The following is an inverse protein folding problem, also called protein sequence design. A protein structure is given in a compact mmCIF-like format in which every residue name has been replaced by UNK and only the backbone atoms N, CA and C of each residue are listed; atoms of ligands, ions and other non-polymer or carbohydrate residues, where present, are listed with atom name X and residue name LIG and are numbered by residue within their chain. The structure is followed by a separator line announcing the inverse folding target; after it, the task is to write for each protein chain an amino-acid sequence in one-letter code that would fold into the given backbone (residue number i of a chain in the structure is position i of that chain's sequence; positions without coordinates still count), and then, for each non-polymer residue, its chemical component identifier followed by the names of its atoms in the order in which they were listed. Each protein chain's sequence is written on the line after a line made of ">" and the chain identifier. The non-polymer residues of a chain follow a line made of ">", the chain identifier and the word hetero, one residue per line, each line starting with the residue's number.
data_IF_941031645039
#
_entry.id   IF_941031645039
#
_cell.length_a   1.000
_cell.length_b   1.000
_cell.length_c   1.000
_cell.angle_alpha   90.00
_cell.angle_beta   90.00
_cell.angle_gamma   90.00
#
_symmetry.space_group_name_H-M   'P 1'
#
loop_
_entity.id
_entity.type
_entity.pdbx_description
1 polymer ?
#
# COMPACT_ATOMS: atom_id res chain seq x y z
N UNK A 1 -41.82 -31.67 7.10
CA UNK A 1 -40.78 -30.65 7.49
C UNK A 1 -40.33 -29.89 6.76
N UNK A 2 -40.34 -28.64 6.31
CA UNK A 2 -39.93 -27.92 5.40
C UNK A 2 -38.59 -27.36 6.46
N UNK A 3 -37.42 -27.54 6.07
CA UNK A 3 -36.22 -26.96 6.40
C UNK A 3 -36.18 -26.28 5.50
N UNK A 4 -36.37 -24.56 6.58
CA UNK A 4 -35.71 -23.20 6.17
C UNK A 4 -34.15 -23.21 6.05
N UNK A 5 -33.92 -23.13 4.77
CA UNK A 5 -32.36 -22.58 4.57
C UNK A 5 -32.07 -21.00 5.00
N UNK A 6 -31.56 -21.05 6.29
CA UNK A 6 -31.69 -19.23 6.69
C UNK A 6 -29.81 -19.07 5.49
N UNK A 7 -29.78 -18.82 4.61
CA UNK A 7 -29.07 -17.78 3.79
C UNK A 7 -28.77 -16.55 4.99
N UNK A 8 -27.70 -17.14 5.43
CA UNK A 8 -26.49 -16.17 6.25
C UNK A 8 -26.43 -15.09 5.93
N UNK A 9 -26.86 -13.71 5.49
CA UNK A 9 -26.50 -12.81 4.45
C UNK A 9 -25.40 -12.56 4.83
N UNK A 10 -24.36 -12.27 4.06
CA UNK A 10 -22.80 -12.14 4.68
C UNK A 10 -22.90 -10.33 5.37
N UNK A 11 -22.58 -10.41 6.07
CA UNK A 11 -22.06 -9.07 6.88
C UNK A 11 -21.77 -8.03 5.77
N UNK A 12 -22.71 -6.98 5.74
CA UNK A 12 -22.72 -5.93 4.70
C UNK A 12 -21.15 -5.13 5.58
N UNK A 13 -20.21 -4.38 5.01
CA UNK A 13 -18.98 -4.01 5.31
C UNK A 13 -19.82 -2.30 6.06
N UNK A 14 -19.17 -1.89 6.81
CA UNK A 14 -19.56 -0.62 7.99
C UNK A 14 -19.37 0.28 7.10
N UNK A 15 -18.66 0.09 6.24
CA UNK A 15 -18.61 1.39 5.10
C UNK A 15 -18.05 1.02 3.73
N UNK A 16 -18.13 1.55 2.74
CA UNK A 16 -17.57 0.85 1.43
C UNK A 16 -17.98 2.38 0.59
N UNK A 17 -16.83 2.46 -0.29
CA UNK A 17 -16.34 3.45 -1.16
C UNK A 17 -15.93 2.86 -2.90
N UNK A 18 -16.90 3.24 -3.71
CA UNK A 18 -16.48 2.35 -5.15
C UNK A 18 -15.87 4.22 -6.28
N UNK A 19 -14.67 4.47 -6.70
CA UNK A 19 -14.83 5.44 -7.48
C UNK A 19 -14.22 4.71 -9.03
N UNK A 20 -14.90 4.86 -9.93
CA UNK A 20 -14.75 4.63 -10.85
C UNK A 20 -14.34 5.62 -12.06
N UNK A 21 -13.17 5.53 -13.15
CA UNK A 21 -12.78 6.28 -13.79
C UNK A 21 -11.85 6.09 -14.62
N UNK A 22 -11.78 7.38 -15.71
CA UNK A 22 -11.00 6.74 -17.08
C UNK A 22 -9.89 8.21 -16.97
N UNK A 23 -9.36 8.38 -18.11
CA UNK A 23 -8.07 9.46 -18.34
C UNK A 23 -8.46 11.12 -18.04
N UNK A 24 -10.17 10.97 -18.37
CA UNK A 24 -10.76 12.46 -18.53
C UNK A 24 -11.03 12.83 -16.69
N UNK A 25 -11.63 11.85 -16.74
CA UNK A 25 -12.31 12.43 -15.03
C UNK A 25 -12.73 10.66 -14.27
N UNK A 26 -13.59 10.94 -13.37
CA UNK A 26 -14.28 10.20 -12.99
C UNK A 26 -16.17 9.78 -13.59
N UNK A 27 -16.16 8.30 -13.52
CA UNK A 27 -17.53 8.34 -14.21
C UNK A 27 -17.95 7.47 -13.38
N UNK A 28 -17.89 6.99 -12.23
CA UNK A 28 -19.45 6.62 -11.52
C UNK A 28 -18.57 6.63 -9.97
N UNK A 29 -19.24 7.07 -9.31
CA UNK A 29 -19.18 7.19 -7.58
C UNK A 29 -20.48 6.43 -6.96
N UNK A 30 -19.71 5.48 -6.10
CA UNK A 30 -21.12 4.47 -5.14
C UNK A 30 -20.30 4.65 -3.39
N UNK A 31 -20.84 4.90 -3.04
CA UNK A 31 -20.78 5.16 -1.31
C UNK A 31 -22.25 4.30 -0.75
N UNK A 32 -21.54 3.67 0.40
CA UNK A 32 -22.67 3.11 1.44
C UNK A 32 -22.12 2.87 2.80
N UNK A 33 -23.18 3.50 3.60
CA UNK A 33 -22.72 3.23 5.16
C UNK A 33 -21.52 3.99 5.67
N UNK A 34 -21.43 3.86 6.89
CA UNK A 34 -20.80 4.98 7.75
C UNK A 34 -19.47 4.85 8.03
N UNK A 35 -18.91 6.27 7.86
CA UNK A 35 -17.36 6.72 8.17
C UNK A 35 -17.53 6.52 9.37
N UNK A 36 -18.05 6.80 10.36
CA UNK A 36 -18.63 7.09 11.70
C UNK A 36 -19.42 6.56 11.91
N UNK A 37 -19.77 5.10 13.03
CA UNK A 37 -20.88 4.57 13.27
C UNK A 37 -21.45 5.48 14.79
N UNK A 38 -20.42 6.04 15.45
CA UNK A 38 -20.59 6.57 16.76
C UNK A 38 -21.43 7.94 16.71
N UNK A 39 -21.19 8.38 15.79
CA UNK A 39 -22.01 10.04 15.21
C UNK A 39 -22.72 9.64 14.12
N UNK A 40 -23.08 8.09 13.46
CA UNK A 40 -23.88 8.56 12.65
C UNK A 40 -23.49 9.10 10.88
N UNK A 41 -22.00 9.45 10.92
CA UNK A 41 -21.76 10.07 9.45
C UNK A 41 -22.03 9.18 8.39
N UNK A 42 -22.77 9.50 7.22
CA UNK A 42 -22.35 8.57 6.36
C UNK A 42 -20.63 8.90 5.84
N UNK A 43 -20.43 7.46 5.10
CA UNK A 43 -19.13 8.00 4.28
C UNK A 43 -19.25 8.98 2.78
N UNK A 44 -18.56 9.31 2.53
CA UNK A 44 -18.39 10.17 1.15
C UNK A 44 -16.70 9.71 0.03
N UNK A 45 -17.17 9.62 -1.08
CA UNK A 45 -15.94 9.52 -1.92
C UNK A 45 -14.86 10.73 -1.60
N UNK A 46 -14.82 11.61 -0.44
CA UNK A 46 -14.01 12.58 -0.16
C UNK A 46 -13.38 12.00 1.25
N UNK A 47 -13.79 11.21 1.58
CA UNK A 47 -13.46 11.36 3.08
C UNK A 47 -12.17 10.44 3.26
N UNK A 48 -11.01 10.83 3.93
CA UNK A 48 -9.69 10.42 4.04
C UNK A 48 -9.59 8.82 4.74
N UNK A 49 -9.16 7.84 4.34
CA UNK A 49 -9.34 6.25 4.78
C UNK A 49 -7.37 6.21 5.10
N UNK A 50 -7.35 5.42 6.08
CA UNK A 50 -5.89 4.55 6.03
C UNK A 50 -6.00 3.46 4.58
N UNK A 51 -5.41 3.41 3.61
CA UNK A 51 -5.55 2.49 2.49
C UNK A 51 -4.40 1.70 2.54
N UNK A 52 -3.93 1.41 3.77
CA UNK A 52 -2.83 -0.27 3.95
C UNK A 52 -1.70 0.02 2.93
N UNK A 53 -1.76 -1.37 2.56
CA UNK A 53 -0.67 -1.22 1.38
C UNK A 53 -0.40 -0.51 -0.12
N UNK A 54 -2.14 -0.04 -0.80
CA UNK A 54 -1.87 0.58 -1.53
C UNK A 54 -1.04 1.61 -1.30
N UNK A 55 -0.42 2.27 -0.12
CA UNK A 55 0.49 3.28 0.37
C UNK A 55 1.94 3.05 -0.42
N UNK A 56 2.18 1.49 -0.59
CA UNK A 56 3.37 1.55 -1.17
C UNK A 56 3.82 2.13 -2.99
N UNK A 57 2.25 1.76 -3.55
CA UNK A 57 2.20 2.43 -5.08
C UNK A 57 2.67 3.65 -4.97
N UNK A 58 2.10 4.32 -3.80
CA UNK A 58 2.50 6.21 -3.41
C UNK A 58 3.90 6.54 -3.35
N UNK A 59 4.37 5.71 -2.35
CA UNK A 59 5.99 5.43 -2.15
C UNK A 59 7.09 5.48 -3.49
N UNK A 60 6.60 4.59 -4.35
CA UNK A 60 6.74 4.27 -5.71
C UNK A 60 7.11 5.27 -6.77
N UNK A 61 6.44 5.81 -6.36
CA UNK A 61 6.13 6.86 -7.54
C UNK A 61 7.05 8.41 -6.91
N UNK A 62 7.06 8.68 -5.78
CA UNK A 62 7.97 9.35 -5.20
C UNK A 62 9.47 8.92 -5.20
N UNK A 63 9.64 7.53 -5.02
CA UNK A 63 11.09 6.93 -5.39
C UNK A 63 11.06 7.52 -6.92
N UNK A 64 10.54 6.91 -7.73
CA UNK A 64 10.54 7.64 -9.54
C UNK A 64 11.41 9.03 -9.37
N UNK A 65 10.39 9.87 -8.53
CA UNK A 65 10.28 11.55 -8.83
C UNK A 65 11.95 11.69 -8.43
N UNK A 66 12.08 10.97 -7.48
CA UNK A 66 13.82 11.58 -6.67
C UNK A 66 15.14 10.79 -8.00
N UNK A 67 14.69 9.40 -8.87
CA UNK A 67 15.44 8.89 -9.90
C UNK A 67 15.44 9.72 -10.65
N UNK A 68 14.58 10.42 -11.30
CA UNK A 68 14.33 12.00 -12.12
C UNK A 68 15.31 12.75 -11.72
N UNK A 69 15.39 12.82 -10.53
CA UNK A 69 15.85 14.27 -9.88
C UNK A 69 17.46 13.68 -9.77
N UNK A 70 17.56 12.27 -10.34
CA UNK A 70 19.77 11.92 -9.95
C UNK A 70 19.58 12.02 -8.55
N UNK A 71 18.29 11.69 -7.73
CA UNK A 71 18.92 11.98 -5.89
C UNK A 71 19.30 10.00 -5.68
N UNK A 72 18.20 9.14 -6.53
CA UNK A 72 18.09 8.08 -6.16
C UNK A 72 18.69 6.89 -8.17
N UNK A 73 19.16 6.24 -7.70
CA UNK A 73 19.64 5.28 -8.74
C UNK A 73 18.97 4.02 -7.69
N UNK A 74 17.83 3.23 -8.71
CA UNK A 74 17.31 2.16 -8.83
C UNK A 74 18.08 0.44 -8.22
N UNK A 75 18.87 0.98 -8.64
CA UNK A 75 20.36 -0.13 -8.95
C UNK A 75 21.70 -0.43 -8.48
N UNK A 76 21.46 1.00 -7.58
CA UNK A 76 22.85 1.10 -6.66
C UNK A 76 22.99 0.54 -5.35
N UNK A 77 23.35 0.20 -4.85
CA UNK A 77 23.65 -0.14 -3.30
C UNK A 77 23.11 1.06 -2.29
N UNK A 78 22.25 0.39 -1.45
CA UNK A 78 21.37 1.20 -0.68
C UNK A 78 22.55 1.73 0.34
N UNK A 79 23.36 0.55 0.92
CA UNK A 79 24.05 0.68 1.82
C UNK A 79 25.09 2.22 1.45
N UNK A 80 25.56 2.34 0.64
CA UNK A 80 25.50 3.82 0.34
C UNK A 80 25.39 4.98 0.86
N UNK A 81 24.04 5.42 0.78
CA UNK A 81 23.15 5.97 1.29
C UNK A 81 22.68 5.92 3.16
N UNK A 82 22.59 4.76 3.35
CA UNK A 82 22.26 4.35 4.42
C UNK A 82 23.59 4.84 5.15
N UNK A 83 24.79 4.83 4.97
CA UNK A 83 25.72 5.20 5.74
C UNK A 83 26.10 3.93 6.72
N UNK A 84 25.88 2.78 6.60
CA UNK A 84 26.03 1.30 7.25
C UNK A 84 25.91 0.33 6.48
N UNK A 85 26.68 -0.85 6.17
CA UNK A 85 26.05 -1.60 5.58
C UNK A 85 25.01 -3.09 5.72
N UNK A 86 23.74 -2.96 4.53
CA UNK A 86 22.94 -3.14 4.84
C UNK A 86 23.31 -4.87 3.79
N UNK A 87 23.03 -6.07 4.38
CA UNK A 87 23.54 -7.49 3.68
C UNK A 87 22.62 -8.65 4.48
N UNK A 88 21.95 -9.46 3.84
CA UNK A 88 21.83 -10.52 4.30
C UNK A 88 23.22 -11.48 5.12
N UNK A 89 23.33 -11.90 5.82
CA UNK A 89 24.55 -12.51 6.48
C UNK A 89 24.79 -13.59 5.86
N UNK A 90 23.40 -14.50 5.11
CA UNK A 90 24.09 -15.64 4.31
C UNK A 90 24.51 -15.53 3.19
N UNK A 91 24.12 -14.23 2.41
CA UNK A 91 24.58 -13.51 1.36
C UNK A 91 25.53 -12.51 1.63
N UNK A 92 26.74 -12.40 1.89
CA UNK A 92 27.30 -10.95 2.65
C UNK A 92 27.67 -9.75 1.70
N UNK A 93 27.86 -10.81 0.27
CA UNK A 93 28.38 -10.09 -0.78
C UNK A 93 27.46 -9.74 -2.29
N UNK A 94 26.10 -9.71 -1.56
CA UNK A 94 25.42 -9.32 -3.02
C UNK A 94 24.53 -7.80 -2.36
N UNK A 95 24.53 -7.37 -2.89
CA UNK A 95 24.14 -5.82 -2.67
C UNK A 95 22.36 -5.96 -2.38
N UNK A 96 21.58 -5.07 -1.77
CA UNK A 96 20.56 -4.94 -2.21
C UNK A 96 20.58 -3.39 -2.84
N UNK A 97 19.46 -3.26 -3.26
CA UNK A 97 19.54 -2.49 -4.25
C UNK A 97 17.35 -1.90 -3.79
N UNK A 98 17.34 -0.53 -4.47
CA UNK A 98 15.85 -0.05 -4.29
C UNK A 98 15.23 -1.08 -5.25
N UNK A 99 15.55 -1.37 -6.39
CA UNK A 99 14.82 -1.90 -7.06
C UNK A 99 14.45 -3.54 -6.83
N UNK A 100 15.23 -4.08 -5.82
CA UNK A 100 14.89 -5.29 -4.74
C UNK A 100 14.38 -5.13 -4.07
N UNK A 101 14.32 -4.02 -2.98
CA UNK A 101 13.46 -3.38 -2.48
C UNK A 101 11.72 -3.59 -2.89
N UNK A 102 11.36 -2.26 -3.64
CA UNK A 102 10.47 -2.07 -4.25
C UNK A 102 10.11 -3.04 -5.00
N UNK A 103 10.57 -4.16 -5.25
CA UNK A 103 9.88 -5.56 -5.79
C UNK A 103 9.81 -6.43 -5.07
N UNK A 104 9.71 -6.32 -3.89
CA UNK A 104 9.77 -7.38 -2.36
C UNK A 104 10.83 -9.01 -3.02
N UNK A 105 12.31 -8.17 -3.52
CA UNK A 105 13.06 -9.25 -3.82
C UNK A 105 13.97 -9.49 -2.89
N UNK A 106 14.58 -8.24 -1.80
CA UNK A 106 15.71 -7.93 -1.17
C UNK A 106 16.00 -8.94 -0.10
N UNK A 107 15.48 -10.23 -0.19
CA UNK A 107 15.93 -11.32 0.66
C UNK A 107 14.96 -11.11 2.50
N UNK A 108 14.93 -9.82 2.65
CA UNK A 108 14.24 -8.94 3.91
C UNK A 108 12.57 -9.69 3.88
N UNK A 109 12.55 -10.30 5.65
CA UNK A 109 11.43 -10.96 5.67
C UNK A 109 10.26 -10.15 7.53
N UNK A 110 9.40 -10.16 7.29
CA UNK A 110 8.34 -10.04 8.71
C UNK A 110 8.96 -10.67 9.91
N UNK A 111 10.14 -11.47 9.74
CA UNK A 111 10.43 -11.96 10.86
C UNK A 111 11.05 -11.37 11.81
N UNK A 112 10.67 -9.93 11.90
CA UNK A 112 10.99 -8.58 12.94
C UNK A 112 9.86 -7.63 12.67
N UNK A 113 9.30 -6.82 13.70
CA UNK A 113 8.92 -5.95 13.65
C UNK A 113 8.97 -5.11 12.90
N UNK A 114 8.31 -4.38 11.88
CA UNK A 114 8.31 -3.57 11.09
C UNK A 114 7.63 -2.16 11.04
N UNK A 115 6.31 -2.18 12.28
CA UNK A 115 6.23 -1.04 13.22
C UNK A 115 6.89 -0.64 14.34
N UNK A 116 7.94 0.18 14.45
CA UNK A 116 8.93 0.52 15.09
C UNK A 116 8.30 1.64 15.96
N UNK A 117 9.11 1.41 17.52
CA UNK A 117 8.74 2.59 18.26
C UNK A 117 9.63 3.87 17.68
N UNK A 118 9.45 5.00 17.94
CA UNK A 118 10.29 6.67 17.49
C UNK A 118 11.74 6.32 18.00
N UNK A 119 11.92 5.40 19.08
CA UNK A 119 13.42 5.86 19.34
C UNK A 119 14.36 4.65 18.91
N UNK A 120 13.61 4.12 17.94
CA UNK A 120 14.33 2.54 17.37
C UNK A 120 15.32 2.72 16.07
N UNK A 121 16.28 1.72 15.79
CA UNK A 121 17.54 2.09 14.83
C UNK A 121 17.25 0.99 13.74
N UNK A 122 16.52 1.34 12.68
CA UNK A 122 16.69 0.16 11.70
C UNK A 122 17.56 -0.59 11.78
N UNK A 123 18.97 0.31 11.73
CA UNK A 123 20.00 -0.78 11.92
C UNK A 123 20.53 -1.57 12.76
N UNK A 124 20.56 -1.17 13.82
CA UNK A 124 19.50 -2.38 14.87
C UNK A 124 18.60 -3.48 14.55
N UNK A 125 17.34 -2.98 14.56
CA UNK A 125 16.43 -3.82 13.66
C UNK A 125 16.70 -4.87 12.70
N UNK A 126 17.43 -4.63 11.80
CA UNK A 126 18.25 -5.41 10.39
C UNK A 126 19.43 -6.29 10.85
N UNK A 127 19.86 -6.20 12.06
CA UNK A 127 20.95 -6.91 12.27
C UNK A 127 20.84 -8.73 12.69
N UNK A 128 19.46 -8.41 13.14
CA UNK A 128 18.34 -9.58 13.51
C UNK A 128 18.46 -10.43 12.68
N UNK A 129 19.01 -11.69 12.58
CA UNK A 129 19.00 -12.54 11.35
C UNK A 129 17.68 -12.97 11.30
N UNK A 130 16.62 -13.27 11.78
CA UNK A 130 15.29 -13.11 11.47
C UNK A 130 14.79 -12.24 10.40
N UNK A 131 15.48 -11.14 10.47
CA UNK A 131 14.83 -10.19 9.30
C UNK A 131 14.93 -10.39 7.74
N UNK A 132 16.04 -11.79 7.69
CA UNK A 132 15.98 -12.09 6.87
C UNK A 132 15.78 -13.64 6.38
N UNK A 133 15.98 -14.20 4.65
CA UNK A 133 15.62 -14.98 4.24
C UNK A 133 17.18 -15.52 3.98
N UNK A 134 17.41 -16.91 5.08
CA UNK A 134 18.35 -17.45 4.81
C UNK A 134 18.87 -18.38 4.04
N UNK A 135 17.76 -18.50 3.01
CA UNK A 135 17.75 -19.80 1.92
C UNK A 135 18.64 -18.94 0.54
N UNK A 136 17.28 -18.09 0.43
CA UNK A 136 17.05 -17.41 -0.68
C UNK A 136 18.21 -15.73 -0.69
N UNK A 137 19.09 -15.70 -1.96
CA UNK A 137 19.72 -14.17 -2.05
C UNK A 137 19.10 -12.95 -2.62
N UNK A 138 19.43 -12.14 -2.39
CA UNK A 138 18.67 -11.05 -2.78
C UNK A 138 18.45 -11.85 -4.45
N UNK A 139 17.74 -10.95 -5.00
CA UNK A 139 17.20 -10.97 -6.13
C UNK A 139 16.93 -12.44 -6.83
N UNK A 140 16.86 -13.90 -6.23
CA UNK A 140 16.28 -15.09 -6.75
C UNK A 140 15.23 -15.07 -6.30
N UNK A 141 14.25 -14.51 -5.44
CA UNK A 141 13.31 -15.53 -4.73
C UNK A 141 12.02 -13.83 -4.77
N UNK A 142 10.74 -14.46 -4.69
CA UNK A 142 9.47 -13.02 -4.43
C UNK A 142 9.20 -13.52 -3.29
N UNK A 143 9.12 -12.63 -2.17
CA UNK A 143 8.31 -12.57 -0.53
C UNK A 143 7.91 -11.20 -0.57
N UNK A 144 6.27 -11.11 -0.36
CA UNK A 144 6.16 -9.87 -0.19
C UNK A 144 6.49 -9.84 1.67
N UNK A 145 6.83 -8.23 1.51
CA UNK A 145 7.54 -8.12 2.99
C UNK A 145 7.39 -6.25 3.25
N UNK A 146 6.73 -6.34 4.41
CA UNK A 146 6.40 -4.96 4.61
C UNK A 146 7.58 -4.19 5.40
N UNK A 147 8.89 -5.32 5.46
CA UNK A 147 10.06 -4.27 6.34
C UNK A 147 10.40 -3.62 5.21
N UNK A 148 10.85 -4.10 3.38
CA UNK A 148 10.98 -3.19 2.50
C UNK A 148 11.26 -1.77 2.55
N UNK A 149 9.86 -1.18 3.32
CA UNK A 149 9.54 0.27 2.93
C UNK A 149 10.01 0.98 3.92
N UNK A 150 10.57 0.56 5.41
CA UNK A 150 11.18 0.79 6.14
C UNK A 150 12.78 1.90 5.60
N UNK A 151 13.13 0.70 5.05
CA UNK A 151 14.11 0.60 4.66
C UNK A 151 14.29 1.79 3.15
N UNK A 152 13.46 1.94 2.56
CA UNK A 152 13.33 2.65 1.38
C UNK A 152 12.65 4.00 1.91
N UNK A 153 11.80 4.29 2.70
CA UNK A 153 11.45 5.21 3.40
C UNK A 153 12.88 6.07 3.97
N UNK A 154 13.49 4.87 5.10
CA UNK A 154 15.23 5.17 5.03
C UNK A 154 16.01 6.04 4.02
N UNK A 155 16.04 5.38 2.80
CA UNK A 155 17.39 5.70 1.53
C UNK A 155 16.71 6.54 1.16
N UNK A 156 15.14 7.21 1.20
CA UNK A 156 14.81 8.15 0.66
C UNK A 156 15.31 9.84 1.60
N UNK A 157 14.75 9.33 2.90
CA UNK A 157 14.93 10.75 4.22
C UNK A 157 17.05 11.00 4.00
N UNK A 158 17.74 10.29 3.95
CA UNK A 158 18.96 9.78 3.58
C UNK A 158 19.23 10.59 2.43
N UNK A 159 19.33 10.11 0.98
CA UNK A 159 19.56 11.07 -0.15
C UNK A 159 18.85 12.75 -0.14
N UNK A 160 17.89 13.07 0.74
CA UNK A 160 16.90 14.31 0.99
C UNK A 160 17.59 15.02 2.21
N UNK A 161 17.72 14.59 3.00
CA UNK A 161 17.63 15.22 4.41
C UNK A 161 16.29 15.77 4.83
N UNK A 162 15.29 15.18 4.37
CA UNK A 162 13.88 15.20 4.45
C UNK A 162 13.21 14.38 5.44
N UNK A 163 12.08 14.63 6.36
CA UNK A 163 11.85 13.43 6.83
C UNK A 163 10.26 12.90 6.03
N UNK A 164 10.21 11.61 6.16
CA UNK A 164 9.76 10.81 4.75
C UNK A 164 7.80 11.36 4.71
N UNK A 165 7.14 12.14 5.68
CA UNK A 165 5.98 12.92 5.90
C UNK A 165 5.97 13.71 4.88
N UNK A 166 6.83 14.92 5.34
CA UNK A 166 7.01 15.90 4.29
C UNK A 166 7.50 15.77 2.77
N UNK A 167 8.77 14.40 3.16
CA UNK A 167 9.13 14.08 1.66
C UNK A 167 8.09 13.73 0.70
N UNK A 168 7.01 13.26 1.15
CA UNK A 168 5.75 12.76 0.35
C UNK A 168 4.68 13.40 0.12
N UNK A 169 4.01 14.89 1.34
CA UNK A 169 3.78 15.54 0.60
C UNK A 169 4.31 16.53 -0.44
N UNK A 170 5.89 17.22 -0.38
CA UNK A 170 6.04 17.78 -1.21
C UNK A 170 6.29 17.28 -2.69
N UNK A 171 6.59 15.88 -3.29
CA UNK A 171 6.88 14.98 -4.10
C UNK A 171 5.39 14.50 -4.83
N UNK A 172 4.37 14.43 -3.86
CA UNK A 172 3.30 13.46 -4.57
C UNK A 172 2.21 14.11 -4.13
N UNK A 173 1.68 14.25 -3.10
CA UNK A 173 0.38 14.74 -2.47
C UNK A 173 0.41 16.48 -2.56
N UNK A 174 1.28 17.07 -2.63
CA UNK A 174 0.55 18.97 -2.72
C UNK A 174 0.73 19.00 -4.18
N UNK A 175 1.92 18.10 -5.32
CA UNK A 175 1.63 18.62 -6.38
C UNK A 175 0.39 18.05 -7.35
N UNK A 176 -0.45 17.19 -6.99
CA UNK A 176 -1.31 16.63 -7.09
C UNK A 176 -2.64 17.20 -6.56
N UNK A 177 -2.67 17.48 -5.70
CA UNK A 177 -3.84 18.77 -5.04
C UNK A 177 -4.62 17.96 -3.94
N UNK A 178 -3.91 16.73 -3.32
CA UNK A 178 -4.38 15.43 -2.80
C UNK A 178 -4.53 16.25 -0.69
N UNK A 179 -5.47 16.33 -0.24
CA UNK A 179 -5.87 16.27 1.00
C UNK A 179 -5.61 15.08 1.75
N UNK A 180 -3.95 14.60 1.87
CA UNK A 180 -4.16 13.33 1.81
C UNK A 180 -2.95 13.28 2.98
N UNK A 181 -1.96 12.05 3.43
CA UNK A 181 -1.01 12.34 4.48
C UNK A 181 -0.58 11.11 4.76
N UNK A 182 0.45 10.78 5.44
CA UNK A 182 1.00 9.46 6.51
C UNK A 182 1.05 10.10 7.76
N UNK A 183 0.21 8.94 8.58
CA UNK A 183 -0.10 9.65 10.15
C UNK A 183 -1.00 10.72 10.49
N UNK A 184 -1.60 11.54 9.82
CA UNK A 184 -2.45 12.89 9.82
C UNK A 184 -1.49 13.48 10.21
N UNK A 185 -0.33 13.70 10.13
CA UNK A 185 0.54 15.00 10.36
C UNK A 185 0.73 16.30 9.48
N UNK A 186 0.43 15.55 8.15
CA UNK A 186 0.81 16.63 7.14
C UNK A 186 -1.15 16.61 5.98
N UNK A 187 -1.86 16.23 7.23
CA UNK A 187 -3.20 16.47 6.29
C UNK A 187 -3.65 17.83 6.86
N UNK A 188 -4.83 18.47 5.99
CA UNK A 188 -5.30 19.63 7.10
C UNK A 188 -6.33 19.12 8.20
N UNK A 189 -6.76 20.21 8.75
CA UNK A 189 -7.82 19.84 10.08
C UNK A 189 -8.85 19.08 9.38
N UNK A 190 -9.39 19.63 8.31
CA UNK A 190 -10.83 19.58 7.62
C UNK A 190 -10.61 17.68 6.92
N UNK A 191 -9.37 17.32 6.41
CA UNK A 191 -9.86 15.78 6.39
C UNK A 191 -9.37 14.99 7.74
N UNK A 192 -8.59 15.48 8.56
CA UNK A 192 -8.48 15.31 10.00
C UNK A 192 -10.54 14.93 10.31
N UNK A 193 -10.86 15.95 10.62
CA UNK A 193 -12.50 15.77 10.83
C UNK A 193 -13.20 14.87 10.05
N UNK A 194 -12.83 14.20 8.83
CA UNK A 194 -13.32 13.56 8.07
C UNK A 194 -13.00 12.36 8.07
N UNK A 195 -11.84 11.77 8.85
CA UNK A 195 -11.29 10.63 8.68
C UNK A 195 -12.52 9.46 8.78
N UNK A 196 -12.54 8.74 8.13
CA UNK A 196 -12.91 7.27 8.48
C UNK A 196 -12.46 6.25 9.11
N UNK A 197 -13.26 6.04 10.32
CA UNK A 197 -12.97 5.05 11.35
C UNK A 197 -13.28 3.76 10.54
N UNK A 198 -11.63 2.87 11.06
CA UNK A 198 -11.84 1.68 10.62
C UNK A 198 -12.18 0.49 11.59
N UNK A 199 -13.18 -0.17 11.09
CA UNK A 199 -13.82 -1.18 12.18
C UNK A 199 -13.49 -2.87 12.20
N UNK A 200 -13.29 -3.77 12.72
CA UNK A 200 -13.51 -5.19 12.77
C UNK A 200 -14.74 -5.94 13.55
N UNK A 201 -15.30 -6.07 13.34
CA UNK A 201 -16.40 -7.43 13.86
C UNK A 201 -17.20 -6.08 14.52
N UNK A 202 -17.60 -4.83 13.74
CA UNK A 202 -18.57 -4.20 14.55
C UNK A 202 -17.43 -3.38 15.78
N UNK A 203 -16.14 -3.20 15.74
CA UNK A 203 -15.55 -2.70 17.55
C UNK A 203 -14.53 -1.46 16.20
N UNK A 204 -14.31 -0.50 16.94
CA UNK A 204 -13.30 0.52 16.07
C UNK A 204 -11.72 -0.15 16.24
N UNK A 205 -11.40 0.00 15.43
CA UNK A 205 -9.28 -0.71 15.45
C UNK A 205 -8.42 0.48 15.29
N UNK A 206 -9.11 1.48 14.29
CA UNK A 206 -8.04 2.44 13.82
C UNK A 206 -8.61 3.59 13.57
N UNK A 207 -7.74 4.45 13.52
CA UNK A 207 -8.14 5.55 12.99
C UNK A 207 -9.45 6.56 13.85
N UNK A 208 -10.14 5.51 14.94
CA UNK A 208 -11.37 6.71 15.90
C UNK A 208 -10.67 7.50 17.12
N UNK A 209 -10.24 8.61 16.15
CA UNK A 209 -9.94 10.08 16.11
C UNK A 209 -11.28 11.35 16.90
N UNK A 210 -12.34 11.17 16.47
CA UNK A 210 -13.43 11.50 16.92
C UNK A 210 -13.17 12.81 15.60
N UNK A 211 -12.94 12.74 15.11
CA UNK A 211 -12.75 14.28 13.81
C UNK A 211 -11.25 15.07 14.52
N UNK A 212 -10.20 14.83 14.89
CA UNK A 212 -9.27 15.08 15.29
C UNK A 212 -8.06 14.65 15.22
N UNK A 213 -6.98 14.87 14.90
CA UNK A 213 -5.72 14.76 15.01
C UNK A 213 -4.90 14.01 16.19
N UNK A 214 -4.52 12.58 15.69
CA UNK A 214 -4.31 11.87 17.07
C UNK A 214 -3.25 12.41 18.16
N UNK A 215 -3.01 12.76 19.33
CA UNK A 215 -2.18 13.22 20.36
C UNK A 215 -0.09 12.84 20.20
N UNK A 216 -0.88 11.17 19.53
CA UNK A 216 1.08 10.61 19.21
C UNK A 216 0.36 10.20 17.69
N UNK A 217 0.74 10.84 16.20
CA UNK A 217 0.76 10.31 15.13
C UNK A 217 1.74 9.47 14.80
N UNK A 218 2.49 8.98 15.32
CA UNK A 218 3.64 7.64 15.57
C UNK A 218 3.50 6.67 16.51
N UNK A 219 3.83 5.51 15.95
CA UNK A 219 4.40 4.70 17.65
C UNK A 219 5.18 5.31 18.62
N UNK A 220 4.69 5.38 19.60
CA UNK A 220 5.44 6.03 20.25
C UNK A 220 6.95 5.69 21.11
N UNK A 221 7.84 6.47 21.52
CA UNK A 221 8.96 5.74 21.70
C UNK A 221 8.89 4.49 22.72
N UNK A 222 9.65 4.03 23.58
CA UNK A 222 10.17 3.30 24.76
C UNK A 222 9.87 3.66 25.95
N UNK A 223 9.97 5.07 25.62
CA UNK A 223 9.49 5.77 27.31
C UNK A 223 8.38 5.96 27.27
N UNK A 224 7.46 6.06 26.10
CA UNK A 224 5.86 6.66 25.78
C UNK A 224 6.50 8.00 25.24
N UNK A 225 6.99 8.78 24.91
CA UNK A 225 7.63 9.48 24.19
C UNK A 225 7.09 9.87 23.14
N UNK A 226 6.03 11.05 22.57
CA UNK A 226 6.09 11.31 20.95
C UNK A 226 6.79 12.71 20.57
N UNK A 227 8.46 12.87 20.62
CA UNK A 227 9.06 13.95 20.44
C UNK A 227 9.43 13.58 19.00
N UNK A 228 9.15 14.31 17.55
CA UNK A 228 9.54 14.17 16.71
C UNK A 228 11.11 15.36 16.68
N UNK A 229 11.03 15.84 17.02
CA UNK A 229 12.62 16.99 17.37
C UNK A 229 13.91 16.05 17.45
N UNK A 230 13.87 15.03 17.92
CA UNK A 230 14.85 13.80 17.60
C UNK A 230 14.93 13.09 16.52
N UNK A 231 13.77 13.28 15.36
CA UNK A 231 14.62 12.66 14.03
C UNK A 231 15.68 12.70 13.33
N UNK A 232 16.20 11.46 13.24
CA UNK A 232 17.26 11.66 12.23
C UNK A 232 16.96 11.16 10.66
N UNK A 233 17.35 11.60 9.59
CA UNK A 233 17.03 11.20 8.40
C UNK A 233 17.80 9.52 8.11
N UNK A 234 16.94 8.76 8.00
CA UNK A 234 17.46 7.57 7.45
C UNK A 234 17.59 6.76 9.40
N UNK A 235 17.40 6.87 10.04
CA UNK A 235 17.68 6.31 11.66
C UNK A 235 16.42 5.07 11.76
N UNK A 236 15.41 5.88 11.08
CA UNK A 236 14.36 5.00 11.43
C UNK A 236 13.26 5.45 10.58
N UNK A 237 13.28 4.77 9.42
CA UNK A 237 12.45 4.53 8.25
C UNK A 237 10.60 4.54 8.79
N UNK A 238 10.83 3.71 9.51
CA UNK A 238 8.98 3.03 9.67
C UNK A 238 8.10 4.35 10.57
N UNK A 239 8.64 5.36 11.02
CA UNK A 239 8.00 6.56 12.04
C UNK A 239 6.50 6.38 11.13
N UNK A 240 7.16 7.18 10.08
CA UNK A 240 5.44 7.19 9.31
C UNK A 240 4.97 6.03 8.62
N UNK A 241 5.19 5.01 8.67
CA UNK A 241 4.22 3.71 8.26
C UNK A 241 4.24 3.84 6.49
N UNK A 242 5.77 4.02 6.07
CA UNK A 242 5.84 3.79 5.04
C UNK A 242 5.02 2.50 4.16
N UNK A 243 5.23 1.32 4.22
CA UNK A 243 4.41 0.22 3.75
C UNK A 243 2.73 0.01 4.07
N UNK A 244 2.24 1.04 4.76
CA UNK A 244 0.34 1.32 4.76
C UNK A 244 0.10 2.73 5.76
N UNK A 245 0.81 3.57 5.94
CA UNK A 245 0.74 4.76 6.20
C UNK A 245 -0.66 5.55 5.91
N UNK A 246 -0.63 5.99 4.58
CA UNK A 246 -0.93 6.52 3.82
C UNK A 246 -2.93 6.42 4.21
N UNK A 247 -3.10 8.12 4.39
CA UNK A 247 -4.41 8.03 4.51
C UNK A 247 -5.06 8.87 3.06
N UNK A 248 -6.12 9.03 2.60
CA UNK A 248 -6.30 9.31 1.49
C UNK A 248 -7.22 8.86 0.68
N UNK A 249 -8.68 9.89 0.45
CA UNK A 249 -9.77 9.43 0.00
C UNK A 249 -9.88 8.67 -1.41
N UNK A 250 -11.09 7.75 -1.54
CA UNK A 250 -11.33 7.17 -3.06
C UNK A 250 -10.64 8.12 -4.23
N UNK A 251 -11.68 9.11 -3.91
CA UNK A 251 -11.37 10.07 -4.97
C UNK A 251 -9.71 10.44 -5.21
N UNK A 252 -9.33 10.42 -4.29
CA UNK A 252 -7.81 10.82 -4.64
C UNK A 252 -7.15 10.04 -4.71
N UNK A 253 -7.03 8.53 -4.66
CA UNK A 253 -6.54 7.70 -5.34
C UNK A 253 -7.37 6.92 -6.84
N UNK A 254 -8.19 7.67 -6.73
CA UNK A 254 -8.62 7.70 -8.61
C UNK A 254 -7.88 8.61 -9.19
N UNK A 255 -7.65 9.78 -8.65
CA UNK A 255 -6.47 10.80 -9.13
C UNK A 255 -5.02 10.29 -9.52
N UNK A 256 -4.86 9.02 -8.03
CA UNK A 256 -3.04 8.80 -8.73
C UNK A 256 -3.48 7.39 -9.76
N UNK A 257 -4.64 6.96 -9.91
CA UNK A 257 -4.99 5.85 -10.70
C UNK A 257 -4.78 7.24 -12.08
N UNK A 258 -5.38 8.11 -12.77
CA UNK A 258 -5.24 8.63 -13.57
C UNK A 258 -4.05 9.10 -14.08
N UNK A 259 -3.34 9.44 -13.10
CA UNK A 259 -1.58 9.89 -13.63
C UNK A 259 -0.89 9.11 -13.85
N UNK A 260 -1.43 7.85 -13.61
CA UNK A 260 -0.63 6.03 -14.11
C UNK A 260 -1.41 6.09 -16.00
N UNK A 261 -2.20 6.33 -16.05
CA UNK A 261 -3.22 5.95 -17.27
C UNK A 261 -2.66 7.12 -18.20
N UNK A 262 -2.61 8.13 -17.52
CA UNK A 262 -2.30 9.82 -17.96
C UNK A 262 -0.45 9.43 -18.49
N UNK A 263 0.04 8.69 -18.20
CA UNK A 263 1.83 8.61 -18.59
C UNK A 263 2.56 9.31 -17.45
N UNK A 264 1.70 9.64 -16.47
CA UNK A 264 2.49 10.43 -15.39
C UNK A 264 2.27 12.06 -15.86
N UNK A 265 0.88 12.19 -16.10
CA UNK A 265 0.20 13.62 -16.11
C UNK A 265 -1.05 13.53 -15.88
N UNK A 266 -1.90 14.07 -14.95
CA UNK A 266 -3.14 13.86 -14.57
C UNK A 266 -3.43 15.87 -14.53
N UNK A 267 -4.83 16.18 -15.06
CA UNK A 267 -5.12 17.91 -15.09
C UNK A 267 -4.48 18.51 -15.32
N UNK A 268 -3.27 18.47 -16.31
CA UNK A 268 -1.88 19.28 -16.73
C UNK A 268 -1.16 19.52 -15.85
N UNK A 269 -0.78 18.59 -14.93
CA UNK A 269 0.12 18.64 -13.91
C UNK A 269 0.76 16.97 -14.28
N UNK A 270 2.21 17.78 -14.99
CA UNK A 270 3.28 16.06 -15.15
C UNK A 270 3.71 16.19 -13.88
N UNK A 271 3.58 14.84 -12.96
CA UNK A 271 4.84 14.58 -12.18
C UNK A 271 5.10 13.54 -12.26
N UNK A 272 5.55 12.78 -13.59
CA UNK A 272 6.43 11.96 -14.40
C UNK A 272 6.94 11.51 -15.39
N UNK A 273 7.77 11.57 -15.56
CA UNK A 273 7.80 11.08 -17.19
C UNK A 273 7.03 10.05 -17.90
N UNK A 274 6.74 9.47 -19.14
CA UNK A 274 6.67 8.18 -19.50
C UNK A 274 7.33 7.48 -19.18
N UNK A 275 8.68 7.23 -19.31
CA UNK A 275 9.78 6.27 -19.07
C UNK A 275 9.80 6.17 -18.05
N UNK A 276 9.49 6.75 -16.62
CA UNK A 276 9.20 6.30 -15.49
C UNK A 276 7.43 5.31 -14.91
N UNK A 277 7.11 5.98 -15.90
CA UNK A 277 5.49 5.19 -15.82
C UNK A 277 6.16 4.35 -16.46
N UNK A 278 6.66 3.55 -17.51
CA UNK A 278 6.50 2.13 -18.21
C UNK A 278 7.62 1.38 -17.21
N UNK A 279 8.61 2.12 -16.82
CA UNK A 279 9.17 1.49 -15.55
C UNK A 279 8.10 0.80 -13.94
N UNK A 280 7.15 1.60 -13.88
CA UNK A 280 6.02 0.66 -12.90
C UNK A 280 5.15 -0.02 -13.79
N UNK A 281 4.85 0.29 -13.95
CA UNK A 281 4.37 -0.81 -15.56
C UNK A 281 4.84 -1.97 -16.14
N UNK A 282 6.36 -2.37 -15.39
CA UNK A 282 7.06 -3.48 -16.10
C UNK A 282 7.18 -4.70 -14.98
N UNK A 283 6.54 -5.66 -15.10
CA UNK A 283 6.81 -6.96 -14.25
C UNK A 283 8.19 -6.90 -14.02
N UNK A 284 8.75 -7.15 -12.60
CA UNK A 284 10.05 -7.32 -12.53
C UNK A 284 9.99 -9.15 -11.81
N UNK A 285 8.91 -9.17 -11.62
CA UNK A 285 8.62 -11.02 -11.13
C UNK A 285 7.42 -11.37 -11.54
N UNK A 286 7.36 -12.88 -12.08
CA UNK A 286 6.16 -13.09 -12.11
C UNK A 286 6.14 -14.71 -11.90
N UNK A 287 5.56 -15.67 -10.93
CA UNK A 287 5.62 -16.74 -10.53
C UNK A 287 5.93 -17.62 -11.55
N UNK A 288 6.43 -18.90 -11.39
CA UNK A 288 6.68 -19.91 -11.87
C UNK A 288 6.40 -21.52 -11.71
N UNK A 289 6.22 -20.92 -10.33
CA UNK A 289 5.61 -22.80 -9.89
C UNK A 289 6.73 -21.97 -8.22
N UNK A 290 7.64 -21.79 -8.67
CA UNK A 290 8.49 -22.24 -7.29
C UNK A 290 9.80 -20.72 -6.97
N UNK A 291 10.02 -19.53 -7.74
CA UNK A 291 10.45 -18.60 -7.92
C UNK A 291 9.93 -17.48 -6.50
N UNK A 292 8.81 -18.01 -5.65
CA UNK A 292 8.39 -16.84 -4.98
C UNK A 292 7.62 -17.64 -4.45
N UNK A 293 6.80 -16.87 -3.15
CA UNK A 293 5.75 -16.68 -2.29
C UNK A 293 4.46 -16.48 -2.93
N UNK A 294 3.45 -16.56 -3.36
CA UNK A 294 2.02 -15.85 -4.04
C UNK A 294 1.52 -15.31 -2.64
N UNK A 295 1.30 -15.02 -2.07
CA UNK A 295 0.75 -15.05 -0.70
C UNK A 295 -0.51 -15.45 -0.13
N UNK A 296 -0.83 -15.04 0.67
CA UNK A 296 -2.25 -15.83 1.84
C UNK A 296 -3.20 -14.94 1.28
N UNK A 297 -4.45 -15.99 0.92
CA UNK A 297 -5.52 -15.68 0.72
C UNK A 297 -6.80 -15.29 2.50
N UNK A 298 -8.00 -14.70 2.06
CA UNK A 298 -8.59 -14.05 3.30
C UNK A 298 -8.40 -15.20 4.58
N UNK A 299 -8.53 -16.30 4.16
CA UNK A 299 -8.70 -17.39 5.35
C UNK A 299 -6.92 -17.40 6.52
N UNK A 300 -6.33 -16.93 5.71
CA UNK A 300 -4.44 -17.44 6.10
C UNK A 300 -4.23 -18.10 5.09
N UNK A 301 -4.76 -18.97 4.24
CA UNK A 301 -3.91 -20.13 3.67
C UNK A 301 -2.64 -19.24 2.49
N UNK A 302 -1.68 -19.88 2.90
CA UNK A 302 -0.53 -19.88 2.19
C UNK A 302 -0.70 -20.16 1.04
N UNK A 303 0.28 -19.18 -0.27
CA UNK A 303 0.59 -19.79 -1.43
C UNK A 303 -0.67 -19.87 -2.31
N UNK A 304 -1.90 -18.92 -1.74
CA UNK A 304 -3.19 -19.07 -2.05
C UNK A 304 -3.27 -18.54 -3.46
N UNK A 305 -2.29 -17.75 -4.50
CA UNK A 305 -2.38 -17.20 -6.04
C UNK A 305 -2.58 -15.90 -5.75
N UNK A 306 -2.87 -15.02 -4.45
CA UNK A 306 -3.04 -13.59 -4.68
C UNK A 306 -2.30 -12.91 -5.24
N UNK A 307 -0.71 -13.41 -4.91
CA UNK A 307 0.16 -12.39 -5.79
C UNK A 307 0.69 -13.36 -6.53
N UNK A 308 0.85 -13.09 -7.87
CA UNK A 308 1.34 -13.74 -8.96
C UNK A 308 2.69 -13.10 -9.76
N UNK A 309 2.31 -12.13 -9.82
CA UNK A 309 2.92 -10.73 -10.66
C UNK A 309 3.20 -9.27 -10.13
N UNK A 310 4.74 -9.03 -9.98
CA UNK A 310 4.84 -8.26 -8.95
C UNK A 310 6.06 -7.14 -9.78
N UNK A 311 5.91 -5.67 -9.56
CA UNK A 311 7.29 -4.35 -10.03
C UNK A 311 7.68 -3.76 -9.37
N UNK A 312 7.75 -2.55 -9.24
CA UNK A 312 8.37 -1.20 -8.31
C UNK A 312 6.93 -1.52 -7.63
N UNK A 313 6.61 -1.71 -6.48
CA UNK A 313 5.31 -1.40 -5.53
C UNK A 313 4.19 -1.61 -6.51
N UNK A 314 3.87 -2.16 -7.37
CA UNK A 314 2.60 -2.50 -8.36
C UNK A 314 2.85 -4.58 -8.75
N UNK A 315 1.11 -4.66 -8.18
CA UNK A 315 0.91 -5.67 -8.39
C UNK A 315 -0.02 -5.78 -9.88
N UNK A 316 0.77 -7.19 -10.34
CA UNK A 316 -0.47 -6.97 -12.04
C UNK A 316 -1.52 -8.47 -11.71
N UNK A 317 -2.38 -7.85 -12.41
CA UNK A 317 -3.18 -8.96 -12.02
C UNK A 317 -3.93 -9.90 -13.59
N UNK A 318 -4.74 -10.87 -13.12
CA UNK A 318 -4.88 -11.74 -13.95
C UNK A 318 -4.02 -12.75 -15.00
N UNK A 319 -2.88 -13.02 -13.59
CA UNK A 319 -1.62 -13.98 -14.39
C UNK A 319 -2.29 -15.24 -14.54
N UNK A 320 -1.73 -15.38 -15.88
CA UNK A 320 -2.65 -16.99 -16.72
C UNK A 320 -1.20 -18.10 -16.49
N UNK A 321 -1.17 -18.78 -15.23
CA UNK A 321 -0.62 -19.08 -14.68
C UNK A 321 -0.94 -20.13 -13.67
N UNK A 322 -0.96 -21.42 -13.35
CA UNK A 322 -1.11 -22.49 -12.33
C UNK A 322 -0.77 -22.07 -11.29
N UNK A 323 -1.87 -21.86 -10.04
CA UNK A 323 -1.42 -22.00 -8.98
C UNK A 323 -1.92 -20.49 -8.70
N UNK A 324 -2.57 -19.33 -9.95
CA UNK A 324 -2.60 -18.36 -9.24
C UNK A 324 -3.94 -17.54 -9.41
N UNK A 325 -4.74 -17.08 -8.83
CA UNK A 325 -6.13 -16.48 -8.52
C UNK A 325 -6.38 -15.40 -8.16
N UNK A 326 -5.35 -14.62 -8.68
CA UNK A 326 -4.98 -13.20 -9.15
C UNK A 326 -6.41 -12.09 -9.85
N UNK A 327 -7.20 -12.52 -10.16
CA UNK A 327 -8.63 -11.86 -10.81
C UNK A 327 -9.65 -11.75 -10.12
N UNK A 328 -9.53 -10.64 -8.81
CA UNK A 328 -11.04 -10.18 -8.47
C UNK A 328 -12.08 -9.59 -9.39
N UNK A 329 -11.33 -9.40 -10.43
CA UNK A 329 -12.75 -9.14 -11.71
C UNK A 329 -13.29 -10.28 -12.85
N UNK A 330 -13.05 -11.84 -12.76
CA UNK A 330 -13.23 -12.42 -13.46
C UNK A 330 -13.05 -12.06 -14.96
N UNK A 331 -12.40 -11.32 -15.39
CA UNK A 331 -12.32 -11.60 -16.97
C UNK A 331 -11.22 -11.69 -17.57
N UNK A 332 -10.53 -12.00 -17.08
CA UNK A 332 -8.91 -12.39 -17.36
C UNK A 332 -8.20 -11.28 -17.88
N UNK A 333 -8.55 -9.88 -17.90
CA UNK A 333 -7.71 -8.94 -18.58
C UNK A 333 -6.82 -8.45 -17.67
N UNK A 334 -5.66 -7.96 -18.16
CA UNK A 334 -4.55 -7.51 -17.40
C UNK A 334 -4.86 -6.39 -16.86
N UNK A 335 -4.43 -6.43 -15.78
CA UNK A 335 -4.31 -4.96 -14.79
C UNK A 335 -3.20 -4.74 -13.95
N UNK A 336 -3.25 -3.17 -13.73
CA UNK A 336 -2.19 -3.45 -12.27
C UNK A 336 -2.74 -2.16 -11.75
N UNK A 337 -1.77 -2.63 -10.43
CA UNK A 337 -2.22 -1.28 -9.36
C UNK A 337 -1.59 -2.24 -8.39
N UNK A 338 -2.29 -2.00 -6.78
CA UNK A 338 -1.90 -2.53 -5.72
C UNK A 338 -3.60 -2.91 -4.69
N UNK A 339 -3.54 -3.85 -4.15
CA UNK A 339 -4.45 -3.73 -3.07
C UNK A 339 -4.23 -3.34 -1.68
N UNK A 340 -4.65 -3.76 -0.44
CA UNK A 340 -4.74 -2.60 1.02
C UNK A 340 -5.33 -3.64 1.80
N UNK A 341 -4.70 -4.44 2.90
CA UNK A 341 -5.27 -4.90 3.97
C UNK A 341 -4.81 -4.74 5.32
N UNK A 342 -5.52 -4.38 6.25
CA UNK A 342 -4.99 -3.71 7.23
C UNK A 342 -6.89 -3.47 8.67
N UNK A 343 -6.30 -4.34 9.82
CA UNK A 343 -7.46 -4.02 10.60
C UNK A 343 -8.83 -4.19 10.56
N UNK A 344 -9.48 -4.89 8.84
CA UNK A 344 -10.37 -4.75 8.61
C UNK A 344 -11.32 -3.92 7.93
N UNK A 345 -9.94 -3.52 7.01
CA UNK A 345 -10.34 -2.80 5.80
C UNK A 345 -9.63 -3.31 4.56
N UNK A 346 -10.14 -3.40 3.63
CA UNK A 346 -10.08 -3.56 2.28
C UNK A 346 -9.85 -2.81 1.52
N UNK A 347 -8.68 -2.27 0.46
CA UNK A 347 -8.64 -1.10 -0.14
C UNK A 347 -7.77 -1.97 -1.62
N UNK A 348 -8.33 -0.89 -2.98
CA UNK A 348 -7.84 -1.28 -3.90
C UNK A 348 -7.66 -0.29 -4.88
N UNK A 349 -6.45 0.28 -5.55
CA UNK A 349 -6.77 1.06 -6.65
C UNK A 349 -5.93 0.05 -8.06
N UNK A 350 -6.90 0.21 -9.05
CA UNK A 350 -6.76 -0.76 -10.21
C UNK A 350 -6.75 -0.26 -11.60
N UNK A 351 -5.78 0.09 -12.27
CA UNK A 351 -6.30 0.39 -13.83
C UNK A 351 -6.03 -0.85 -14.85
N UNK A 352 -7.01 -0.24 -16.34
CA UNK A 352 -6.75 -0.96 -17.27
C UNK A 352 -6.30 -0.21 -18.32
N UNK A 353 -4.38 -0.13 -18.66
CA UNK A 353 -4.41 0.54 -19.39
C UNK A 353 -4.75 0.61 -20.85
N UNK A 354 -5.10 -0.65 -21.18
CA UNK A 354 -5.77 -0.87 -22.95
C UNK A 354 -6.69 0.03 -22.83
N UNK A 355 -7.62 0.13 -21.98
CA UNK A 355 -8.72 0.30 -22.25
C UNK A 355 -9.23 1.79 -21.56
N UNK A 356 -7.86 1.96 -20.51
CA UNK A 356 -7.78 3.64 -20.36
C UNK A 356 -8.52 4.36 -19.34
N UNK A 357 -9.11 2.95 -18.60
CA UNK A 357 -10.21 2.72 -17.35
C UNK A 357 -9.18 2.50 -15.89
N UNK A 358 -10.23 3.23 -15.02
CA UNK A 358 -9.59 2.35 -13.40
C UNK A 358 -10.84 2.08 -12.31
N UNK A 359 -10.85 1.62 -11.39
CA UNK A 359 -11.22 1.77 -10.01
C UNK A 359 -10.32 2.04 -8.88
N UNK A 360 -10.90 2.52 -7.75
CA UNK A 360 -10.40 2.93 -6.25
C UNK A 360 -11.61 2.64 -5.37
N UNK A 361 -11.47 1.69 -4.76
CA UNK A 361 -12.55 1.52 -3.44
C UNK A 361 -11.52 1.38 -2.14
N UNK A 362 -12.53 1.02 -1.28
CA UNK A 362 -12.40 0.78 -0.06
C UNK A 362 -13.57 0.54 0.84
N UNK A 363 -13.28 -0.94 1.54
CA UNK A 363 -14.35 -0.97 2.52
C UNK A 363 -13.97 -1.12 4.07
N UNK A 364 -14.69 -1.16 4.87
CA UNK A 364 -14.34 -1.41 5.96
C UNK A 364 -15.26 -2.39 7.31
N UNK A 365 -14.26 -3.48 8.00
CA UNK A 365 -15.75 -4.01 8.65
C UNK A 365 -15.52 -5.17 7.74
N UNK A 366 -14.35 -5.61 6.83
CA UNK A 366 -14.83 -6.95 5.77
C UNK A 366 -14.38 -7.98 6.58
N UNK A 367 -15.43 -8.92 6.70
CA UNK A 367 -15.34 -10.09 7.45
C UNK A 367 -14.15 -10.92 7.22
N UNK A 368 -13.25 -11.57 7.84
CA UNK A 368 -12.03 -12.47 7.21
C UNK A 368 -12.71 -14.32 6.57
N UNK A 369 -13.98 -13.93 7.63
CA UNK A 369 -14.38 -15.81 6.97
C UNK A 369 -14.98 -15.50 5.72
N UNK A 370 -15.36 -14.13 5.13
CA UNK A 370 -16.16 -13.84 3.87
C UNK A 370 -15.17 -14.62 2.63
N UNK A 371 -15.62 -15.81 2.09
CA UNK A 371 -14.69 -16.46 1.08
C UNK A 371 -14.83 -16.09 -0.31
N UNK A 372 -13.90 -15.87 -0.67
CA UNK A 372 -13.41 -15.28 -2.56
C UNK A 372 -14.21 -16.75 -3.38
N UNK A 373 -15.31 -16.23 -3.73
CA UNK A 373 -15.89 -16.60 -4.39
C UNK A 373 -15.19 -17.44 -5.69
N UNK A 374 -14.40 -16.48 -6.67
CA UNK A 374 -13.70 -17.17 -7.96
C UNK A 374 -11.92 -16.71 -7.70
N UNK A 375 -11.43 -16.01 -6.67
CA UNK A 375 -10.19 -15.40 -6.86
C UNK A 375 -9.44 -15.35 -5.22
N UNK A 376 -8.43 -14.78 -5.12
CA UNK A 376 -7.70 -15.19 -3.98
C UNK A 376 -8.37 -14.21 -2.98
N UNK A 377 -9.05 -12.71 -3.46
CA UNK A 377 -9.40 -11.84 -2.82
C UNK A 377 -10.62 -11.83 -1.67
N UNK A 378 -10.83 -11.16 -0.97
CA UNK A 378 -12.21 -11.62 -0.39
C UNK A 378 -13.62 -11.18 -1.35
N UNK A 379 -14.88 -11.84 -1.07
CA UNK A 379 -15.96 -11.34 -1.85
C UNK A 379 -16.18 -9.85 -1.53
N UNK A 380 -16.21 -9.11 -0.56
CA UNK A 380 -16.60 -7.73 -0.98
C UNK A 380 -15.68 -7.27 -1.83
N UNK A 381 -13.89 -7.60 -2.29
CA UNK A 381 -13.31 -7.12 -3.34
C UNK A 381 -13.26 -7.50 -4.48
N UNK A 382 -14.10 -8.74 -4.46
CA UNK A 382 -14.87 -9.13 -6.27
C UNK A 382 -15.86 -8.26 -6.54
N UNK A 383 -16.81 -7.65 -5.61
CA UNK A 383 -17.83 -7.17 -5.76
C UNK A 383 -17.19 -5.88 -6.09
N UNK A 384 -16.50 -5.14 -5.51
CA UNK A 384 -16.12 -3.43 -5.61
C UNK A 384 -15.40 -4.00 -7.30
N UNK A 385 -14.85 -4.67 -7.34
CA UNK A 385 -14.01 -4.96 -8.64
C UNK A 385 -15.04 -4.84 -10.03
N UNK A 386 -16.42 -4.94 -9.78
CA UNK A 386 -17.83 -4.99 -10.46
C UNK A 386 -17.95 -3.83 -11.18
N UNK A 387 -18.55 -3.32 -12.03
CA UNK A 387 -19.50 -2.13 -12.57
C UNK A 387 -20.88 -2.08 -12.03
N UNK A 388 -21.10 -1.05 -11.24
CA UNK A 388 -21.95 -0.96 -10.78
C UNK A 388 -23.50 -1.38 -11.56
N UNK A 389 -24.52 -2.52 -11.08
CA UNK A 389 -25.94 -3.24 -11.77
C UNK A 389 -26.58 -1.90 -12.04
#
# INVERSE_FOLDING_TARGET
>A
MLLSAFLLAAAQPVASVRVAFDRRGETSVETLGFADIATARNVTADDPVRVASVSKLVVAIAVMRLVEQHKLDLDADVSVLLGWRLRNPAFPDTPVTLRLLLSHRSSLTDGVDYVLPLDAHLETVLADPKAWDAVHAPGSYFRYTNLNFPVVAAVMERATGERFDRLMARLVLVPLKLDACYNWITCSDAAAARAVVIYRAGQPTNDDNHGQRPACPVQPATDGGCDLAGWRAGSNGAIFSPQGGLRISARGLARIGRLLLGRGMVDGVRLLSPQSIALLERPLWTFDGSNGDTGEDPSGKPNAGFLCSYGLAVTFLATPRAGCRDDPFGDARRRLGHAGDAYGLRSGLWIDPRRGTGIAYFATDVALDNPPQRSAFTRTEEELAQPAR
#
